data_IF_167307694524
#
_entry.id   IF_167307694524
#
_cell.length_a   1.000
_cell.length_b   1.000
_cell.length_c   1.000
_cell.angle_alpha   90.00
_cell.angle_beta   90.00
_cell.angle_gamma   90.00
#
_symmetry.space_group_name_H-M   'P 1'
#
loop_
_entity.id
_entity.type
_entity.pdbx_description
1 polymer ?
#
# COMPACT_ATOMS: atom_id res chain seq x y z
N UNK A 1 6.46 7.26 49.87
CA UNK A 1 7.10 7.89 48.25
C UNK A 1 7.49 6.19 47.55
N UNK A 2 7.47 5.24 48.07
CA UNK A 2 7.69 4.33 47.06
C UNK A 2 6.56 3.59 46.42
N UNK A 3 5.38 3.69 46.56
CA UNK A 3 3.85 4.05 45.65
C UNK A 3 4.42 4.48 44.01
N UNK A 4 4.91 5.95 44.19
CA UNK A 4 4.92 6.63 42.68
C UNK A 4 5.99 5.68 42.45
N UNK A 5 7.28 5.82 42.77
CA UNK A 5 8.51 4.97 42.24
C UNK A 5 7.90 3.92 41.30
N UNK A 6 6.99 2.96 41.93
CA UNK A 6 6.69 2.04 41.14
C UNK A 6 5.53 2.13 40.01
N UNK A 7 4.89 3.07 39.94
CA UNK A 7 4.26 3.97 39.09
C UNK A 7 4.88 4.05 37.46
N UNK A 8 6.06 5.01 38.54
CA UNK A 8 6.85 6.13 37.31
C UNK A 8 8.14 4.56 36.77
N UNK A 9 7.98 3.62 37.47
CA UNK A 9 8.90 2.30 36.59
C UNK A 9 8.29 1.43 35.84
N UNK A 10 6.73 1.36 36.12
CA UNK A 10 5.74 0.59 35.10
C UNK A 10 5.05 1.36 33.73
N UNK A 11 5.45 2.84 34.02
CA UNK A 11 5.68 4.14 33.05
C UNK A 11 7.10 3.70 32.19
N UNK A 12 7.52 3.88 32.56
CA UNK A 12 8.98 3.51 32.18
C UNK A 12 9.16 2.33 31.17
N UNK A 13 8.88 1.11 31.57
CA UNK A 13 8.53 -0.13 31.23
C UNK A 13 7.82 -0.19 29.48
N UNK A 14 6.68 0.65 29.92
CA UNK A 14 5.79 0.74 29.08
C UNK A 14 5.96 1.54 28.09
N UNK A 15 7.10 2.58 28.06
CA UNK A 15 7.86 3.16 27.19
C UNK A 15 8.95 2.30 26.16
N UNK A 16 9.61 0.85 26.81
CA UNK A 16 10.21 0.32 26.11
C UNK A 16 9.34 -1.65 25.92
N UNK A 17 8.34 -0.70 24.94
CA UNK A 17 7.94 -2.14 24.10
C UNK A 17 9.43 -1.68 23.00
N UNK A 18 10.46 -2.29 23.73
CA UNK A 18 11.09 -2.66 22.06
C UNK A 18 10.42 -3.05 20.96
N UNK A 19 10.48 -2.28 19.86
CA UNK A 19 9.92 -2.47 18.97
C UNK A 19 10.38 -3.31 17.90
N UNK A 20 10.92 -4.67 18.36
CA UNK A 20 11.38 -4.79 16.84
C UNK A 20 10.52 -5.03 15.77
N UNK A 21 11.61 -5.03 14.73
CA UNK A 21 11.17 -4.43 13.37
C UNK A 21 9.99 -4.78 12.76
N UNK A 22 9.04 -4.00 12.95
CA UNK A 22 7.29 -4.92 12.19
C UNK A 22 7.94 -4.53 10.96
N UNK A 23 6.99 -5.50 10.32
CA UNK A 23 6.59 -5.87 9.01
C UNK A 23 5.51 -5.88 8.92
N UNK A 24 4.53 -5.25 8.04
CA UNK A 24 3.16 -5.12 7.94
C UNK A 24 2.82 -5.23 6.00
N UNK A 25 1.95 -5.93 5.62
CA UNK A 25 1.74 -6.19 4.32
C UNK A 25 0.77 -5.39 4.09
N UNK A 26 0.47 -4.58 3.78
CA UNK A 26 -0.27 -3.59 3.14
C UNK A 26 -0.61 -3.78 1.71
N UNK A 27 -2.12 -4.10 1.63
CA UNK A 27 -2.54 -4.74 0.28
C UNK A 27 -3.93 -4.00 -0.13
N UNK A 28 -3.60 -3.13 -0.99
CA UNK A 28 -4.94 -1.99 -2.18
C UNK A 28 -5.38 -3.29 -2.77
N UNK A 29 -6.66 -3.47 -3.02
CA UNK A 29 -7.74 -4.14 -3.44
C UNK A 29 -7.97 -3.45 -4.27
N UNK A 30 -8.62 -3.55 -5.90
CA UNK A 30 -9.91 -2.76 -6.29
C UNK A 30 -10.82 -3.58 -6.58
N UNK A 31 -11.50 -3.94 -5.36
CA UNK A 31 -12.66 -4.92 -5.04
C UNK A 31 -13.69 -3.63 -5.10
N UNK A 32 -14.19 -4.13 -5.98
CA UNK A 32 -15.64 -2.94 -6.86
C UNK A 32 -17.10 -4.03 -5.99
N UNK A 33 -17.11 -5.27 -6.12
CA UNK A 33 -18.47 -6.06 -5.92
C UNK A 33 -18.05 -6.87 -3.88
N UNK A 34 -19.10 -6.39 -2.89
CA UNK A 34 -19.07 -6.78 -1.75
C UNK A 34 -19.36 -8.59 -2.02
N UNK A 35 -18.76 -9.57 -1.11
CA UNK A 35 -18.06 -10.55 -1.33
C UNK A 35 -17.21 -10.97 -2.46
N UNK A 36 -16.84 -10.27 -3.46
CA UNK A 36 -15.71 -11.28 -4.27
C UNK A 36 -14.27 -10.16 -4.54
N UNK A 37 -13.35 -10.95 -3.87
CA UNK A 37 -12.28 -10.36 -4.15
C UNK A 37 -11.67 -10.19 -5.60
N UNK A 38 -11.22 -9.03 -5.80
CA UNK A 38 -10.33 -8.47 -6.98
C UNK A 38 -9.16 -8.78 -6.84
N UNK A 39 -7.98 -8.64 -7.83
CA UNK A 39 -6.45 -9.10 -7.36
C UNK A 39 -6.14 -8.23 -6.60
N UNK A 40 -4.59 -8.26 -5.90
CA UNK A 40 -4.01 -7.38 -4.90
C UNK A 40 -3.04 -6.58 -6.29
N UNK A 41 -3.66 -4.98 -6.31
CA UNK A 41 -3.28 -3.92 -7.19
C UNK A 41 -1.89 -3.47 -6.49
N UNK A 42 -1.99 -3.34 -5.06
CA UNK A 42 -1.10 -2.87 -4.09
C UNK A 42 -0.51 -3.92 -3.10
N UNK A 43 0.91 -4.16 -3.30
CA UNK A 43 1.22 -5.16 -2.49
C UNK A 43 2.90 -4.31 -1.85
N UNK A 44 2.80 -4.42 -0.39
CA UNK A 44 3.66 -2.96 -0.07
C UNK A 44 4.06 -3.93 1.41
N UNK A 45 5.61 -4.13 1.67
CA UNK A 45 5.80 -4.35 3.13
C UNK A 45 6.27 -2.82 3.51
N UNK A 46 5.59 -2.34 4.84
CA UNK A 46 6.11 -1.35 5.47
C UNK A 46 6.83 -1.68 6.80
N UNK A 47 8.12 -1.44 6.67
CA UNK A 47 9.19 -2.36 7.47
C UNK A 47 9.11 -0.37 8.69
N UNK A 48 8.66 -0.93 9.56
CA UNK A 48 8.65 0.20 10.78
C UNK A 48 9.91 -0.43 11.73
N UNK A 49 10.85 0.40 11.68
CA UNK A 49 12.53 -0.07 13.06
C UNK A 49 12.58 1.06 13.75
N UNK A 50 13.41 1.41 14.47
CA UNK A 50 13.28 2.51 15.66
C UNK A 50 13.78 3.70 15.24
N UNK A 51 15.22 3.77 13.41
CA UNK A 51 15.33 4.95 13.59
C UNK A 51 14.66 5.31 11.72
N UNK A 52 13.97 4.67 11.11
CA UNK A 52 13.41 5.00 9.82
C UNK A 52 12.14 3.97 10.19
N UNK A 53 11.17 4.38 8.51
CA UNK A 53 10.54 3.37 7.89
C UNK A 53 11.07 2.82 6.72
N UNK A 54 10.65 1.91 6.04
CA UNK A 54 10.97 1.27 4.54
C UNK A 54 9.41 1.00 4.27
N UNK A 55 9.37 1.70 2.61
CA UNK A 55 8.48 1.02 1.86
C UNK A 55 8.53 0.12 0.93
N UNK A 56 8.63 -1.02 0.64
CA UNK A 56 9.03 -1.79 -0.39
C UNK A 56 7.69 -2.61 -0.85
N UNK A 57 7.58 -2.22 -2.09
CA UNK A 57 6.50 -2.61 -2.74
C UNK A 57 6.96 -3.52 -3.72
N UNK A 58 6.24 -4.52 -3.52
CA UNK A 58 6.36 -5.96 -4.39
C UNK A 58 5.43 -5.64 -6.03
N UNK A 59 6.44 -5.60 -6.98
CA UNK A 59 5.79 -6.03 -8.01
C UNK A 59 4.92 -6.74 -7.88
N UNK A 60 3.17 -7.00 -8.30
CA UNK A 60 1.86 -7.91 -8.46
C UNK A 60 2.15 -8.80 -9.15
N UNK A 61 2.82 -8.29 -10.61
CA UNK A 61 2.84 -9.36 -12.01
C UNK A 61 4.21 -10.25 -11.38
N UNK A 62 4.70 -10.18 -10.50
CA UNK A 62 6.08 -11.22 -10.45
C UNK A 62 5.65 -12.78 -10.58
N UNK A 63 6.12 -13.48 -11.11
CA UNK A 63 5.54 -14.87 -11.62
C UNK A 63 6.23 -15.54 -10.52
N UNK A 64 4.99 -16.21 -9.64
CA UNK A 64 5.81 -16.96 -8.26
C UNK A 64 4.81 -18.25 -8.34
N UNK A 65 5.25 -19.46 -7.43
CA UNK A 65 4.31 -20.68 -7.57
C UNK A 65 3.08 -20.30 -5.95
N UNK A 66 1.72 -20.45 -6.29
CA UNK A 66 0.80 -20.31 -5.87
C UNK A 66 0.73 -21.62 -4.92
N UNK A 67 0.29 -21.69 -3.70
CA UNK A 67 0.41 -23.29 -3.58
C UNK A 67 -0.97 -23.57 -3.56
N UNK A 68 -1.03 -25.07 -4.54
CA UNK A 68 -2.71 -24.94 -4.86
C UNK A 68 -3.31 -24.50 -5.64
N UNK A 69 -2.40 -23.85 -6.73
CA UNK A 69 -3.11 -23.37 -8.23
C UNK A 69 -1.85 -23.61 -9.06
N UNK A 70 -0.63 -23.71 -8.82
CA UNK A 70 0.52 -23.35 -9.73
C UNK A 70 1.26 -22.43 -9.80
N UNK A 71 2.07 -21.91 -11.28
CA UNK A 71 2.82 -20.58 -11.06
C UNK A 71 1.32 -19.44 -11.63
N UNK A 72 1.82 -18.50 -10.99
CA UNK A 72 1.10 -17.31 -11.38
C UNK A 72 1.89 -15.87 -11.25
N UNK A 73 0.95 -14.78 -11.58
CA UNK A 73 0.98 -13.54 -10.97
C UNK A 73 0.70 -13.63 -9.18
N UNK A 74 1.91 -12.88 -8.48
CA UNK A 74 2.11 -12.99 -7.09
C UNK A 74 0.22 -12.47 -6.97
N UNK A 75 -0.49 -11.08 -7.56
CA UNK A 75 -1.34 -10.49 -7.19
C UNK A 75 -3.03 -11.70 -7.34
N UNK A 76 -2.69 -12.62 -8.06
CA UNK A 76 -3.56 -13.50 -8.38
C UNK A 76 -4.37 -14.18 -6.52
N UNK A 77 -2.60 -14.78 -6.26
CA UNK A 77 -3.26 -15.30 -4.58
C UNK A 77 -3.66 -14.47 -3.55
N UNK A 78 -4.20 -13.36 -3.99
CA UNK A 78 -5.15 -12.50 -2.70
C UNK A 78 -6.46 -12.65 -3.26
N UNK A 79 -6.73 -12.75 -4.83
CA UNK A 79 -7.69 -13.13 -5.14
C UNK A 79 -8.39 -14.39 -5.02
N UNK A 80 -7.75 -15.83 -5.42
CA UNK A 80 -8.08 -17.02 -5.06
C UNK A 80 -7.93 -17.25 -3.72
N UNK A 81 -7.15 -16.96 -2.57
CA UNK A 81 -7.23 -17.08 -0.77
C UNK A 81 -6.98 -16.01 -0.08
N UNK A 82 -7.15 -14.81 -0.50
CA UNK A 82 -7.50 -13.80 0.23
C UNK A 82 -5.79 -13.38 1.22
N UNK A 83 -5.95 -12.90 2.23
CA UNK A 83 -4.41 -12.01 2.51
C UNK A 83 -3.46 -13.01 2.87
N UNK A 84 -4.33 -14.22 3.27
CA UNK A 84 -3.50 -15.48 4.29
C UNK A 84 -2.82 -16.34 2.90
N UNK A 85 -3.49 -16.83 1.70
CA UNK A 85 -2.75 -17.16 0.71
C UNK A 85 -1.85 -16.50 -0.21
N UNK A 86 -1.88 -14.70 0.00
CA UNK A 86 -0.79 -13.69 -0.23
C UNK A 86 0.43 -14.22 0.34
N UNK A 87 0.19 -13.85 1.80
CA UNK A 87 1.46 -13.88 2.62
C UNK A 87 2.44 -15.01 2.71
N UNK A 88 1.43 -16.51 2.30
CA UNK A 88 2.21 -17.95 2.24
C UNK A 88 2.81 -17.49 0.87
N UNK A 89 2.40 -17.12 0.26
CA UNK A 89 3.00 -17.08 -1.16
C UNK A 89 4.03 -16.33 -0.99
N UNK A 90 4.39 -15.29 -0.21
CA UNK A 90 5.72 -14.17 -0.28
C UNK A 90 6.53 -15.06 0.79
N UNK A 91 5.97 -15.86 1.65
CA UNK A 91 7.02 -16.31 2.49
C UNK A 91 7.51 -17.45 1.94
N UNK A 92 6.76 -18.79 0.83
CA UNK A 92 7.40 -19.79 0.18
C UNK A 92 8.22 -19.34 -0.46
N UNK A 93 7.97 -18.22 -1.96
CA UNK A 93 8.98 -18.03 -2.75
C UNK A 93 10.33 -17.71 -2.10
N UNK A 94 10.06 -16.63 -1.37
CA UNK A 94 11.16 -15.90 -0.80
C UNK A 94 11.59 -15.68 0.45
N UNK A 95 11.30 -16.93 1.23
CA UNK A 95 11.88 -17.32 2.69
C UNK A 95 11.77 -15.80 3.72
N UNK A 96 10.51 -15.14 3.57
CA UNK A 96 10.23 -14.15 4.23
C UNK A 96 9.40 -14.41 5.68
N UNK A 97 9.49 -13.87 6.39
CA UNK A 97 8.62 -13.98 7.80
C UNK A 97 7.52 -12.76 7.79
N UNK A 98 6.48 -12.93 6.86
CA UNK A 98 5.65 -12.17 7.28
C UNK A 98 4.42 -12.19 7.76
N UNK A 99 3.86 -11.62 8.92
CA UNK A 99 2.94 -12.17 9.83
C UNK A 99 1.72 -11.47 9.91
N UNK A 100 1.59 -10.19 9.68
CA UNK A 100 0.69 -8.97 9.47
C UNK A 100 0.03 -8.32 8.24
N UNK A 101 -1.08 -7.99 8.14
CA UNK A 101 -1.57 -7.61 7.02
C UNK A 101 -2.52 -6.53 7.38
N UNK A 102 -2.12 -5.77 6.43
CA UNK A 102 -3.60 -4.16 6.39
C UNK A 102 -4.04 -4.37 5.07
N UNK A 103 -5.16 -4.84 4.81
CA UNK A 103 -5.99 -4.72 3.50
C UNK A 103 -6.97 -3.17 3.85
N UNK A 104 -7.03 -2.59 2.55
CA UNK A 104 -7.87 -1.43 2.10
C UNK A 104 -8.10 -1.52 0.83
N UNK A 105 -9.27 -0.93 0.33
CA UNK A 105 -9.61 -0.21 -1.09
C UNK A 105 -8.89 1.06 -1.65
N UNK A 106 -9.02 1.34 -2.91
CA UNK A 106 -9.28 2.67 -2.84
C UNK A 106 -10.70 3.75 -2.65
N UNK A 107 -11.72 3.45 -2.32
CA UNK A 107 -12.27 4.02 -2.02
C UNK A 107 -12.30 4.64 -0.32
N UNK A 108 -11.96 3.45 0.01
CA UNK A 108 -11.39 3.46 1.93
C UNK A 108 -10.41 4.48 1.57
N UNK A 109 -9.34 4.99 0.84
CA UNK A 109 -8.37 5.78 1.01
C UNK A 109 -8.85 6.98 0.50
N UNK A 110 -9.60 6.83 -0.88
CA UNK A 110 -9.98 8.51 -1.02
C UNK A 110 -10.67 9.37 0.29
N UNK A 111 -11.80 8.27 1.30
CA UNK A 111 -12.00 8.88 2.16
C UNK A 111 -11.36 9.47 3.26
N UNK A 112 -10.30 8.58 3.12
CA UNK A 112 -8.99 9.21 4.42
C UNK A 112 -8.49 10.47 3.72
N UNK A 113 -7.75 10.40 2.40
CA UNK A 113 -7.59 11.74 1.92
C UNK A 113 -8.12 12.65 1.72
N UNK A 114 -9.66 12.72 2.15
CA UNK A 114 -10.95 13.92 1.97
C UNK A 114 -10.71 13.83 3.76
N UNK A 115 -10.61 13.51 4.59
CA UNK A 115 -10.50 13.49 6.32
C UNK A 115 -9.53 13.98 6.33
N UNK A 116 -8.09 14.12 5.46
CA UNK A 116 -6.49 15.00 5.59
C UNK A 116 -6.63 16.38 4.96
N UNK A 117 -8.10 16.47 4.42
CA UNK A 117 -8.46 17.34 3.67
C UNK A 117 -7.54 17.81 2.17
N UNK A 118 -6.82 16.63 1.57
CA UNK A 118 -6.44 16.29 0.27
C UNK A 118 -4.97 15.86 0.57
N UNK A 119 -4.30 15.01 -0.31
CA UNK A 119 -2.89 15.04 -0.43
C UNK A 119 -2.32 15.61 -1.92
N UNK A 120 -0.86 16.07 -1.58
CA UNK A 120 0.03 16.38 -2.67
C UNK A 120 0.39 15.18 -3.78
N UNK A 121 -0.34 15.59 -4.98
CA UNK A 121 0.38 14.49 -6.26
C UNK A 121 0.49 15.29 -7.39
N UNK A 122 1.73 14.76 -8.05
CA UNK A 122 2.32 15.57 -9.51
C UNK A 122 1.94 14.74 -10.36
N UNK A 123 1.23 15.94 -11.24
CA UNK A 123 0.11 15.07 -12.55
C UNK A 123 0.92 16.25 -13.84
N UNK A 124 1.45 14.93 -14.91
CA UNK A 124 1.86 15.24 -15.81
C UNK A 124 0.16 15.81 -17.45
N UNK A 125 0.85 16.59 -17.88
CA UNK A 125 -0.16 17.39 -19.19
C UNK A 125 -0.97 16.18 -19.38
N UNK A 126 -0.36 14.99 -19.89
CA UNK A 126 -0.80 13.81 -21.19
C UNK A 126 -2.06 12.76 -20.12
N UNK A 127 -1.79 12.99 -18.65
CA UNK A 127 -2.97 12.60 -17.94
C UNK A 127 -4.25 12.90 -17.48
N UNK A 128 -4.09 14.50 -17.67
CA UNK A 128 -5.20 15.01 -17.26
C UNK A 128 -6.44 15.02 -17.57
N UNK A 129 -6.30 14.91 -18.54
CA UNK A 129 -7.77 14.49 -19.64
C UNK A 129 -8.03 13.24 -18.96
N UNK A 130 -7.62 12.17 -19.12
CA UNK A 130 -7.98 10.77 -18.75
C UNK A 130 -8.87 10.73 -17.39
N UNK A 131 -7.79 11.92 -16.34
CA UNK A 131 -8.41 11.88 -14.81
C UNK A 131 -9.60 12.46 -14.37
N UNK A 132 -10.38 13.56 -15.32
CA UNK A 132 -11.12 14.10 -15.62
C UNK A 132 -12.17 12.90 -16.16
N UNK A 133 -12.41 12.23 -16.83
CA UNK A 133 -12.79 11.68 -17.54
C UNK A 133 -13.34 10.28 -16.65
N UNK A 134 -12.42 10.05 -15.86
CA UNK A 134 -13.06 8.98 -14.16
C UNK A 134 -13.34 10.02 -13.33
N UNK A 135 -12.99 11.27 -13.25
CA UNK A 135 -13.86 12.28 -12.17
C UNK A 135 -15.67 12.30 -12.16
N UNK A 136 -15.89 12.32 -13.92
CA UNK A 136 -17.20 12.53 -14.59
C UNK A 136 -17.96 11.00 -14.61
N UNK A 137 -17.02 9.54 -14.65
CA UNK A 137 -18.12 8.60 -14.40
C UNK A 137 -17.80 8.59 -12.81
N UNK A 138 -17.15 9.22 -11.97
CA UNK A 138 -17.72 8.79 -10.70
C UNK A 138 -18.89 9.56 -9.98
N UNK A 139 -18.53 11.00 -10.63
CA UNK A 139 -19.91 11.53 -10.74
C UNK A 139 -21.07 11.23 -10.89
N UNK A 140 -21.25 10.72 -11.71
CA UNK A 140 -22.00 10.04 -12.70
C UNK A 140 -22.75 8.65 -11.82
N UNK A 141 -22.08 7.75 -11.59
CA UNK A 141 -22.00 6.98 -10.74
C UNK A 141 -22.60 7.19 -8.84
N UNK A 142 -22.00 8.12 -8.44
CA UNK A 142 -22.66 8.49 -7.36
C UNK A 142 -24.16 9.67 -7.33
N UNK A 143 -24.29 9.91 -8.69
CA UNK A 143 -25.29 11.14 -8.85
C UNK A 143 -24.84 12.81 -8.39
N UNK A 144 -23.92 12.80 -8.22
CA UNK A 144 -23.31 14.59 -7.14
C UNK A 144 -22.45 15.14 -8.43
N UNK A 145 -22.25 16.55 -8.35
CA UNK A 145 -21.01 16.83 -8.84
C UNK A 145 -19.62 16.46 -8.08
N UNK A 146 -18.47 16.33 -9.14
CA UNK A 146 -16.70 16.20 -8.26
C UNK A 146 -16.59 17.39 -8.50
N UNK A 147 -15.40 17.80 -7.95
CA UNK A 147 -13.93 18.86 -8.99
C UNK A 147 -13.37 18.32 -9.67
N UNK A 148 -13.56 18.88 -10.95
CA UNK A 148 -12.44 18.05 -12.09
C UNK A 148 -11.04 18.74 -11.65
N UNK A 149 -10.08 18.21 -12.27
CA UNK A 149 -8.64 19.02 -12.32
C UNK A 149 -8.10 20.46 -13.00
N UNK A 150 -8.56 21.00 -12.90
CA UNK A 150 -8.24 22.31 -13.76
C UNK A 150 -6.81 23.10 -13.52
N UNK A 151 -5.67 21.98 -13.41
CA UNK A 151 -4.18 22.15 -13.64
C UNK A 151 -3.57 21.01 -13.10
N UNK A 152 -2.43 21.21 -14.05
CA UNK A 152 -1.39 19.99 -13.46
C UNK A 152 0.13 20.55 -12.80
N UNK A 153 0.90 19.67 -12.69
CA UNK A 153 2.16 19.48 -11.89
C UNK A 153 1.72 19.16 -10.47
N UNK A 154 2.08 20.06 -9.54
CA UNK A 154 1.99 19.07 -8.36
C UNK A 154 0.59 19.89 -7.67
N UNK A 155 -0.41 19.35 -7.03
CA UNK A 155 -1.82 19.53 -7.18
C UNK A 155 -1.74 18.45 -5.95
N UNK A 156 -2.92 19.44 -4.68
CA UNK A 156 -3.11 19.12 -3.73
C UNK A 156 -4.98 18.94 -4.14
N UNK A 157 -4.62 17.21 -4.31
CA UNK A 157 -6.14 16.80 -4.45
C UNK A 157 -6.96 16.04 -3.64
N UNK A 158 -8.15 15.96 -3.81
CA UNK A 158 -9.46 15.92 -2.83
C UNK A 158 -9.25 13.99 -3.11
N UNK A 159 -9.87 13.41 -2.24
CA UNK A 159 -10.23 12.12 -2.14
C UNK A 159 -10.78 11.47 -3.40
N UNK A 160 -11.71 12.08 -4.28
CA UNK A 160 -12.60 11.40 -5.16
C UNK A 160 -11.44 11.82 -6.90
N UNK A 161 -10.67 12.90 -6.68
CA UNK A 161 -9.62 12.95 -7.93
C UNK A 161 -8.68 12.53 -7.70
N UNK A 162 -7.61 12.09 -6.45
CA UNK A 162 -6.76 10.84 -6.06
C UNK A 162 -7.52 9.68 -6.58
N UNK A 163 -8.64 9.44 -6.04
CA UNK A 163 -9.18 8.37 -6.54
C UNK A 163 -9.09 7.57 -8.00
N UNK A 164 -9.79 9.03 -9.17
CA UNK A 164 -9.76 9.20 -10.67
C UNK A 164 -8.30 8.75 -11.09
N UNK A 165 -7.26 9.39 -10.57
CA UNK A 165 -5.95 9.82 -10.55
C UNK A 165 -5.31 7.92 -10.53
N UNK A 166 -5.34 7.34 -9.27
CA UNK A 166 -5.23 6.17 -9.29
C UNK A 166 -5.96 4.87 -10.04
N UNK A 167 -7.40 5.14 -10.32
CA UNK A 167 -7.88 4.31 -11.54
C UNK A 167 -7.54 4.53 -13.24
N UNK A 168 -6.81 5.93 -13.53
CA UNK A 168 -6.91 5.85 -15.24
C UNK A 168 -6.12 4.65 -15.61
N UNK A 169 -6.86 4.34 -16.53
CA UNK A 169 -6.40 2.87 -17.34
C UNK A 169 -6.68 2.83 -19.04
N UNK A 170 -5.68 3.15 -19.81
CA UNK A 170 -5.86 3.28 -21.08
C UNK A 170 -4.48 2.22 -21.63
N UNK A 171 -5.13 1.52 -22.11
CA UNK A 171 -4.82 0.07 -23.23
C UNK A 171 -3.89 0.96 -24.34
N UNK A 172 -2.62 0.00 -24.40
CA UNK A 172 -2.19 0.56 -25.74
C UNK A 172 -1.46 2.06 -25.46
N UNK A 173 -1.38 2.62 -24.49
CA UNK A 173 -0.78 4.14 -24.41
C UNK A 173 0.52 3.99 -22.85
N UNK A 174 1.15 5.00 -22.97
CA UNK A 174 1.54 5.21 -21.48
C UNK A 174 0.73 5.24 -20.23
N UNK A 175 -0.25 5.08 -20.35
CA UNK A 175 -1.12 5.14 -18.76
C UNK A 175 -2.11 4.08 -18.72
N UNK A 176 -1.10 2.56 -19.11
CA UNK A 176 -1.56 1.27 -19.42
C UNK A 176 -1.73 0.62 -17.87
N UNK A 177 -2.36 -0.11 -17.99
CA UNK A 177 -2.16 -1.05 -16.51
C UNK A 177 -1.02 -1.00 -15.40
N UNK A 178 0.18 -0.78 -16.52
CA UNK A 178 1.34 -1.19 -15.04
C UNK A 178 1.39 0.55 -14.81
N UNK A 179 1.00 1.87 -15.45
CA UNK A 179 1.11 3.08 -15.03
C UNK A 179 -0.18 2.75 -14.02
N UNK A 180 -1.09 2.41 -13.96
CA UNK A 180 -2.23 1.78 -13.22
C UNK A 180 -1.46 1.73 -11.96
N UNK A 181 -0.61 0.81 -11.60
CA UNK A 181 -0.14 0.17 -10.42
C UNK A 181 1.13 1.27 -10.09
N UNK A 182 1.90 1.89 -10.59
CA UNK A 182 2.52 3.14 -9.94
C UNK A 182 1.55 4.08 -9.45
N UNK A 183 0.67 5.00 -10.36
CA UNK A 183 -0.27 5.64 -9.83
C UNK A 183 -0.61 5.33 -8.22
N UNK A 184 -1.07 4.21 -8.13
CA UNK A 184 -1.89 3.64 -6.95
C UNK A 184 -1.02 3.44 -5.79
N UNK A 185 0.20 3.49 -5.88
CA UNK A 185 1.78 3.26 -5.54
C UNK A 185 2.19 4.80 -4.48
N UNK A 186 1.60 5.77 -5.72
CA UNK A 186 1.88 7.06 -5.57
C UNK A 186 0.81 7.97 -4.64
N UNK A 187 -0.26 7.56 -4.89
CA UNK A 187 -1.61 7.50 -3.45
C UNK A 187 -1.73 7.33 -2.71
N UNK A 188 -0.35 6.30 -2.62
CA UNK A 188 -0.76 5.23 -0.95
C UNK A 188 0.90 5.70 -0.27
N UNK A 189 1.74 6.50 -1.07
CA UNK A 189 2.46 7.11 -1.04
C UNK A 189 2.44 8.51 0.19
N UNK A 190 1.73 9.15 -1.03
CA UNK A 190 1.28 10.35 -0.45
C UNK A 190 0.07 10.50 0.27
N UNK A 191 -0.58 9.57 1.42
CA UNK A 191 -1.41 9.01 2.15
C UNK A 191 -0.48 9.40 3.77
N UNK A 192 0.41 8.41 3.20
CA UNK A 192 1.28 8.36 4.37
C UNK A 192 2.83 9.09 4.38
N UNK A 193 2.94 9.89 3.53
CA UNK A 193 3.97 10.86 3.80
C UNK A 193 2.82 12.43 4.89
N UNK A 194 1.56 12.63 4.33
CA UNK A 194 1.00 13.64 4.80
C UNK A 194 0.71 12.92 5.87
N UNK A 195 0.63 12.34 6.47
CA UNK A 195 0.30 11.56 8.00
C UNK A 195 1.33 11.43 8.87
N UNK A 196 2.74 11.49 8.73
CA UNK A 196 3.74 12.21 8.79
C UNK A 196 4.23 13.40 9.34
N UNK A 197 3.90 14.12 7.89
CA UNK A 197 4.00 15.53 7.72
C UNK A 197 2.69 16.42 8.83
N UNK A 198 1.61 15.43 9.01
CA UNK A 198 0.84 16.32 9.81
C UNK A 198 0.08 15.14 11.16
N UNK A 199 1.15 15.19 12.06
CA UNK A 199 0.56 14.35 12.91
C UNK A 199 -0.45 14.43 13.83
N UNK A 200 -0.76 15.58 13.97
CA UNK A 200 -1.84 15.59 14.77
C UNK A 200 -3.08 15.58 14.27
N UNK A 201 -3.40 16.31 12.91
CA UNK A 201 -4.39 15.39 12.18
C UNK A 201 -4.83 14.21 11.74
N UNK A 202 -3.48 13.26 11.74
CA UNK A 202 -3.62 11.81 11.26
C UNK A 202 -3.68 11.24 12.58
N UNK A 203 -3.54 11.14 14.12
CA UNK A 203 -3.81 11.05 14.86
C UNK A 203 -5.08 11.06 15.34
N UNK A 204 -5.62 12.25 15.29
CA UNK A 204 -7.00 12.92 15.30
C UNK A 204 -8.49 11.62 14.44
N UNK A 205 -7.68 10.97 13.60
CA UNK A 205 -8.85 10.38 12.67
C UNK A 205 -8.87 8.65 12.92
N UNK A 206 -7.66 8.47 14.05
CA UNK A 206 -7.16 6.84 13.89
C UNK A 206 -8.16 5.96 14.03
N UNK A 207 -9.33 6.44 14.55
CA UNK A 207 -10.64 5.47 14.68
C UNK A 207 -11.04 5.36 13.18
N UNK A 208 -11.13 6.51 12.87
CA UNK A 208 -11.47 6.27 11.23
C UNK A 208 -10.91 5.33 10.04
N UNK A 209 -9.65 5.53 10.62
CA UNK A 209 -8.75 4.88 9.32
C UNK A 209 -8.76 3.42 9.78
N UNK A 210 -8.39 3.04 11.17
CA UNK A 210 -9.12 1.92 11.64
C UNK A 210 -10.30 0.98 10.95
N UNK A 211 -11.69 1.56 11.26
CA UNK A 211 -12.71 1.04 10.71
C UNK A 211 -12.45 0.78 9.14
N UNK A 212 -11.55 1.23 8.47
CA UNK A 212 -11.54 1.31 7.06
C UNK A 212 -10.88 0.33 6.37
N UNK A 213 -9.95 -0.20 7.59
CA UNK A 213 -8.76 -1.45 6.72
C UNK A 213 -9.64 -2.87 7.36
N UNK A 214 -9.16 -3.75 6.89
CA UNK A 214 -9.00 -5.06 7.12
C UNK A 214 -7.77 -5.71 7.77
N UNK A 215 -7.52 -5.87 9.01
CA UNK A 215 -6.12 -6.40 9.99
C UNK A 215 -6.40 -7.72 10.54
N UNK A 216 -5.07 -8.11 10.76
CA UNK A 216 -4.99 -9.44 11.61
C UNK A 216 -4.20 -8.59 12.78
N UNK A 217 -4.06 -7.41 13.05
CA UNK A 217 -3.21 -6.98 13.98
C UNK A 217 -4.26 -6.44 15.41
N UNK A 218 -3.75 -6.27 16.42
CA UNK A 218 -5.06 -5.62 17.27
C UNK A 218 -4.93 -4.22 17.34
N UNK A 219 -6.07 -3.59 17.95
CA UNK A 219 -6.41 -2.17 17.68
C UNK A 219 -5.26 -1.36 18.71
N UNK A 220 -4.66 -1.70 19.90
CA UNK A 220 -3.57 -1.54 20.42
C UNK A 220 -2.04 -1.59 19.80
N UNK A 221 -2.07 -2.70 19.20
CA UNK A 221 -0.73 -3.13 18.28
C UNK A 221 -0.55 -1.69 17.35
N UNK A 222 -1.70 -1.77 16.50
CA UNK A 222 -1.48 -0.82 15.63
C UNK A 222 -1.71 0.63 15.98
N UNK A 223 -2.09 0.98 17.02
CA UNK A 223 -1.89 2.30 17.71
C UNK A 223 -0.38 2.73 18.15
N UNK A 224 0.16 1.73 18.79
CA UNK A 224 1.84 1.25 19.06
C UNK A 224 2.28 1.95 17.31
N UNK A 225 2.25 1.13 16.27
CA UNK A 225 2.64 1.44 14.85
C UNK A 225 2.46 2.89 14.42
N UNK A 226 1.07 2.99 14.44
CA UNK A 226 0.91 4.51 14.28
C UNK A 226 1.65 5.36 14.88
N UNK A 227 1.76 5.73 16.11
CA UNK A 227 2.14 6.68 17.26
C UNK A 227 4.22 6.07 16.71
N UNK A 228 4.46 5.45 16.70
CA UNK A 228 6.13 4.86 16.08
C UNK A 228 6.21 5.67 14.77
N UNK A 229 5.07 4.93 14.04
CA UNK A 229 5.45 5.59 12.55
C UNK A 229 5.19 7.55 11.97
N UNK A 230 4.29 7.73 12.81
CA UNK A 230 3.94 9.53 13.19
C UNK A 230 5.23 10.19 13.89
N UNK A 231 5.63 9.54 14.97
CA UNK A 231 6.79 9.79 15.38
C UNK A 231 8.15 10.28 14.63
N UNK A 232 8.29 9.67 13.53
CA UNK A 232 9.56 9.41 12.63
C UNK A 232 10.19 10.90 11.69
N UNK A 233 11.06 11.15 12.16
CA UNK A 233 12.13 12.31 11.73
C UNK A 233 11.56 12.71 10.16
N UNK A 234 11.24 11.89 9.52
CA UNK A 234 11.84 11.74 8.01
C UNK A 234 10.96 10.68 7.48
N UNK A 235 10.15 11.16 6.03
CA UNK A 235 9.81 10.42 4.87
C UNK A 235 9.95 9.19 4.78
N UNK A 236 9.40 8.08 4.82
CA UNK A 236 9.71 6.78 4.54
C UNK A 236 10.35 6.44 3.28
N UNK A 237 12.03 5.51 3.11
CA UNK A 237 12.03 5.54 2.20
C UNK A 237 11.61 4.50 1.54
N UNK A 238 11.48 4.51 0.31
CA UNK A 238 10.86 3.43 -1.12
C UNK A 238 11.46 3.25 -1.82
N UNK A 239 11.13 1.97 -1.87
CA UNK A 239 12.23 0.90 -2.69
C UNK A 239 10.77 -0.27 -3.42
N UNK A 240 11.50 -0.56 -5.10
CA UNK A 240 10.85 -1.74 -5.57
C UNK A 240 11.57 -2.83 -5.51
N UNK A 241 10.65 -3.80 -6.00
CA UNK A 241 10.99 -5.31 -5.75
C UNK A 241 10.38 -6.31 -6.48
N UNK A 242 10.62 -7.06 -7.46
CA UNK A 242 12.25 -6.87 -8.13
C UNK A 242 12.99 -6.09 -8.37
N UNK A 243 14.10 -5.68 -8.63
CA UNK A 243 14.73 -4.66 -9.33
C UNK A 243 14.60 -4.89 -11.19
N UNK A 244 14.86 -3.56 -11.92
CA UNK A 244 14.00 -3.96 -12.88
C UNK A 244 15.36 -5.16 -13.72
N UNK A 245 16.36 -4.85 -13.38
CA UNK A 245 17.55 -5.50 -13.92
C UNK A 245 17.27 -7.01 -13.71
N UNK A 246 17.11 -7.66 -12.52
CA UNK A 246 16.28 -9.10 -11.87
C UNK A 246 15.28 -9.83 -12.71
N UNK A 247 14.35 -9.63 -13.67
CA UNK A 247 13.57 -9.65 -14.28
C UNK A 247 13.10 -9.69 -15.59
N UNK A 248 12.81 -10.68 -16.87
CA UNK A 248 12.10 -10.48 -18.01
C UNK A 248 10.87 -10.45 -17.91
N UNK A 249 10.54 -9.59 -18.86
CA UNK A 249 9.22 -9.66 -19.15
C UNK A 249 8.40 -11.15 -20.10
N UNK A 250 7.81 -12.00 -19.56
CA UNK A 250 7.51 -13.06 -20.49
C UNK A 250 6.09 -13.53 -20.59
N UNK A 251 5.54 -13.89 -21.06
CA UNK A 251 4.29 -14.02 -21.84
C UNK A 251 4.03 -15.60 -21.71
N UNK A 252 3.58 -16.15 -20.63
CA UNK A 252 3.12 -17.37 -20.00
C UNK A 252 1.32 -17.49 -20.58
N UNK A 253 1.46 -18.73 -21.33
CA UNK A 253 -0.21 -19.67 -21.63
C UNK A 253 -0.94 -19.36 -20.56
N UNK A 254 -1.86 -19.22 -20.51
CA UNK A 254 -2.89 -18.66 -19.03
C UNK A 254 -2.90 -18.12 -18.74
N UNK A 255 -1.62 -17.09 -18.01
CA UNK A 255 -1.61 -16.58 -17.64
C UNK A 255 -1.45 -14.91 -17.62
N UNK A 256 -0.68 -15.01 -19.01
CA UNK A 256 -0.17 -13.35 -19.71
C UNK A 256 1.00 -13.11 -19.45
N UNK A 257 1.09 -11.83 -19.69
CA UNK A 257 2.58 -11.19 -19.28
C UNK A 257 2.69 -10.70 -17.74
N UNK A 258 4.28 -11.59 -17.08
CA UNK A 258 4.47 -11.46 -16.27
C UNK A 258 6.30 -11.05 -15.76
N UNK A 259 6.45 -10.46 -15.04
CA UNK A 259 7.77 -10.95 -14.19
C UNK A 259 8.40 -11.39 -13.79
N UNK A 260 9.18 -12.29 -14.62
CA UNK A 260 9.85 -13.84 -14.60
C UNK A 260 11.30 -13.34 -13.78
N UNK A 261 11.61 -13.51 -12.79
CA UNK A 261 12.78 -13.23 -12.16
C UNK A 261 13.66 -14.41 -12.82
N UNK A 262 14.54 -13.56 -13.23
CA UNK A 262 16.07 -14.01 -14.09
C UNK A 262 17.23 -15.39 -12.79
N UNK A 263 17.33 -14.87 -11.86
CA UNK A 263 17.50 -15.99 -10.08
C UNK A 263 16.60 -15.52 -8.90
N UNK A 264 15.69 -16.72 -8.35
CA UNK A 264 15.06 -16.78 -7.17
C UNK A 264 15.79 -16.76 -6.34
N UNK A 265 16.91 -17.23 -6.29
CA UNK A 265 17.60 -16.97 -4.77
C UNK A 265 18.06 -15.78 -4.80
N UNK A 266 18.69 -15.36 -5.57
CA UNK A 266 19.14 -13.88 -5.81
C UNK A 266 17.71 -12.90 -5.37
N UNK A 267 16.66 -12.76 -5.91
CA UNK A 267 15.69 -12.40 -5.40
C UNK A 267 15.06 -12.59 -4.44
N UNK A 268 14.83 -13.88 -3.60
CA UNK A 268 14.92 -13.95 -2.38
C UNK A 268 16.27 -13.47 -1.36
N UNK A 269 17.16 -13.29 -1.11
CA UNK A 269 17.96 -12.90 -0.73
C UNK A 269 18.14 -11.37 -0.95
N UNK A 270 17.57 -10.39 -2.12
CA UNK A 270 17.26 -8.66 -2.16
C UNK A 270 16.16 -8.65 -1.32
N UNK A 271 14.89 -9.44 -1.59
CA UNK A 271 13.91 -8.85 -0.89
C UNK A 271 14.03 -9.18 0.57
N UNK A 272 14.24 -10.46 1.03
CA UNK A 272 14.89 -9.91 2.52
C UNK A 272 15.73 -8.71 3.37
N UNK A 273 16.54 -8.45 2.41
CA UNK A 273 17.70 -7.52 2.39
C UNK A 273 16.81 -5.79 2.84
N UNK A 274 15.33 -5.89 1.63
CA UNK A 274 15.17 -4.59 1.75
C UNK A 274 14.17 -4.26 2.58
N UNK A 275 13.46 -5.83 3.35
CA UNK A 275 12.43 -5.88 4.51
C UNK A 275 12.71 -5.92 5.47
N UNK A 276 14.10 -5.86 5.78
CA UNK A 276 14.94 -6.32 6.85
C UNK A 276 15.78 -5.32 7.47
#
# INVERSE_FOLDING_TARGET
MLKNILVLSLIILSSTIQIFASQILLIGSDSRELGRRGNADVIMVITVKESEIRLTSILRDTYVYIKGYGNGKLNAAYRLGGKELLVSTINANFKTNLSHTIVTDFSNTADIIDKFGGVTLQIDKGIHQYVNNYIDEQASLKGVSLLPLTKTGTIKMTGDQALAYARVRVAGTAYDDQARVERQKDVTKAVLNFAIQHKTQAARYFYDLWSLIDTDISVSVFWNICKSFLNKPSIPKSQVFPNYQSFTNERIPDVGLVLKLKDFRQASVSLNHMIN
#
